data_IF_367126821068
#
_entry.id   IF_367126821068
#
_cell.length_a   1.000
_cell.length_b   1.000
_cell.length_c   1.000
_cell.angle_alpha   90.00
_cell.angle_beta   90.00
_cell.angle_gamma   90.00
#
_symmetry.space_group_name_H-M   'P 1'
#
loop_
_entity.id
_entity.type
_entity.pdbx_description
1 polymer ?
#
# COMPACT_ATOMS: atom_id res chain seq x y z
N UNK A 1 -31.81 -0.90 -7.74
CA UNK A 1 -31.23 -1.55 -6.82
C UNK A 1 -29.90 -1.45 -5.31
N UNK A 2 -30.59 -0.35 -4.79
CA UNK A 2 -29.43 0.63 -4.36
C UNK A 2 -28.90 -0.51 -3.23
N UNK A 3 -27.15 -0.66 -3.37
CA UNK A 3 -26.06 -0.82 -2.85
C UNK A 3 -25.91 -0.04 -1.42
N UNK A 4 -26.44 -1.23 -0.37
CA UNK A 4 -26.51 -0.74 0.70
C UNK A 4 -25.02 -0.46 1.03
N UNK A 5 -24.28 1.15 0.90
CA UNK A 5 -22.99 1.21 1.61
C UNK A 5 -22.74 0.88 3.44
N UNK A 6 -23.04 -0.42 3.32
CA UNK A 6 -22.09 -0.86 4.43
C UNK A 6 -21.02 0.17 5.25
N UNK A 7 -21.14 0.99 5.90
CA UNK A 7 -19.88 1.90 6.60
C UNK A 7 -19.21 1.28 7.26
N UNK A 8 -18.02 1.22 6.91
CA UNK A 8 -16.49 0.19 7.44
C UNK A 8 -16.14 0.87 8.77
N UNK A 9 -17.57 1.35 9.67
CA UNK A 9 -17.13 1.58 11.01
C UNK A 9 -17.13 0.59 12.15
N UNK A 10 -15.15 0.23 11.98
CA UNK A 10 -14.25 -0.13 12.45
C UNK A 10 -12.85 -0.69 12.04
N UNK A 11 -12.33 0.17 11.52
CA UNK A 11 -11.00 0.08 11.45
C UNK A 11 -10.14 0.75 12.61
N UNK A 12 -9.89 -0.37 13.36
CA UNK A 12 -9.42 -0.23 14.72
C UNK A 12 -7.83 0.56 14.33
N UNK A 13 -8.08 1.78 14.98
CA UNK A 13 -6.41 2.50 14.55
C UNK A 13 -5.06 1.57 15.32
N UNK A 14 -4.62 1.11 14.65
CA UNK A 14 -3.53 0.55 15.33
C UNK A 14 -2.63 1.20 15.08
N UNK A 15 -1.78 1.88 16.16
CA UNK A 15 -0.63 2.83 16.63
C UNK A 15 0.43 2.40 16.02
N UNK A 16 0.95 3.93 14.68
CA UNK A 16 2.16 3.74 14.57
C UNK A 16 3.41 3.57 15.53
N UNK A 17 4.10 2.43 15.35
CA UNK A 17 5.56 2.61 15.94
C UNK A 17 6.16 3.64 16.08
N UNK A 18 6.75 4.16 16.52
CA UNK A 18 7.50 5.68 15.98
C UNK A 18 8.79 5.31 15.43
N UNK A 19 9.16 6.45 14.61
CA UNK A 19 10.83 6.41 14.24
C UNK A 19 11.08 7.15 14.90
N UNK A 20 12.37 6.79 15.54
CA UNK A 20 13.30 8.06 16.37
C UNK A 20 14.11 8.63 14.87
N UNK A 21 14.51 9.88 15.07
CA UNK A 21 15.28 10.85 15.09
C UNK A 21 16.57 10.66 15.05
N UNK A 22 17.70 9.84 14.54
CA UNK A 22 18.58 10.19 14.78
C UNK A 22 19.72 11.00 14.13
N UNK A 23 20.60 11.79 14.96
CA UNK A 23 20.90 12.90 15.09
C UNK A 23 22.25 13.12 13.96
N UNK A 24 22.60 13.85 13.00
CA UNK A 24 23.49 14.12 12.65
C UNK A 24 24.65 14.05 13.41
N UNK A 25 25.87 13.16 12.62
CA UNK A 25 27.07 13.70 13.41
C UNK A 25 28.03 14.21 11.87
N UNK A 26 28.45 15.24 12.39
CA UNK A 26 29.62 15.95 11.12
C UNK A 26 30.82 15.45 11.30
N UNK A 27 31.40 15.23 9.97
CA UNK A 27 32.99 14.75 9.75
C UNK A 27 33.60 14.82 8.53
N UNK A 28 34.00 16.05 8.27
CA UNK A 28 35.32 16.12 7.69
C UNK A 28 35.67 16.01 6.33
N UNK A 29 36.53 17.46 5.46
CA UNK A 29 36.33 17.60 4.21
C UNK A 29 37.95 16.38 3.78
N UNK A 30 37.85 16.39 2.45
CA UNK A 30 38.87 15.91 1.35
C UNK A 30 38.80 15.28 0.28
N UNK A 31 39.20 15.97 -0.73
CA UNK A 31 39.74 15.93 -1.80
C UNK A 31 38.90 15.16 -2.80
N UNK A 32 38.61 16.13 -4.11
CA UNK A 32 39.07 15.97 -5.45
C UNK A 32 38.31 15.02 -6.46
N UNK A 33 37.58 15.66 -7.41
CA UNK A 33 37.47 15.09 -8.27
C UNK A 33 35.94 14.29 -9.01
N UNK A 34 34.96 14.46 -8.57
CA UNK A 34 33.67 13.74 -7.99
C UNK A 34 32.20 15.04 -8.34
N UNK A 35 32.43 16.19 -9.29
CA UNK A 35 30.92 16.71 -8.95
C UNK A 35 29.98 16.13 -9.50
N UNK A 36 30.18 15.54 -10.75
CA UNK A 36 28.98 14.95 -11.44
C UNK A 36 28.00 13.96 -10.55
N UNK A 37 29.11 13.17 -10.17
CA UNK A 37 28.36 11.93 -9.20
C UNK A 37 27.80 12.67 -7.98
N UNK A 38 28.53 13.06 -7.18
CA UNK A 38 27.78 13.75 -5.85
C UNK A 38 26.67 14.69 -5.87
N UNK A 39 26.62 15.61 -6.79
CA UNK A 39 25.47 16.05 -7.36
C UNK A 39 24.08 15.00 -7.36
N UNK A 40 24.41 13.84 -8.25
CA UNK A 40 23.40 12.74 -8.63
C UNK A 40 23.00 12.52 -7.53
N UNK A 41 23.65 12.01 -6.71
CA UNK A 41 23.48 11.95 -4.69
C UNK A 41 22.95 12.29 -4.30
N UNK A 42 23.42 13.54 -4.10
CA UNK A 42 22.28 14.66 -3.66
C UNK A 42 20.93 14.74 -3.89
N UNK A 43 20.91 15.03 -5.06
CA UNK A 43 19.45 14.66 -5.30
C UNK A 43 18.82 13.62 -5.57
N UNK A 44 19.21 12.48 -5.42
CA UNK A 44 18.65 11.60 -4.83
C UNK A 44 18.21 11.44 -3.20
N UNK A 45 19.03 11.53 -2.62
CA UNK A 45 18.46 11.75 -1.01
C UNK A 45 17.28 13.04 -0.73
N UNK A 46 17.57 14.08 -1.37
CA UNK A 46 16.49 15.12 -1.28
C UNK A 46 15.50 14.72 -1.85
N UNK A 47 15.37 13.84 -2.84
CA UNK A 47 13.74 13.02 -3.00
C UNK A 47 13.59 12.09 -2.42
N UNK A 48 14.27 11.55 -1.51
CA UNK A 48 13.63 10.16 -0.42
C UNK A 48 13.46 11.23 0.70
N UNK A 49 14.07 12.47 0.86
CA UNK A 49 13.79 13.11 2.02
C UNK A 49 12.01 13.82 1.85
N UNK A 50 12.05 14.44 0.80
CA UNK A 50 10.74 15.06 0.15
C UNK A 50 9.61 14.01 0.45
N UNK A 51 9.86 12.32 0.35
CA UNK A 51 9.07 11.75 0.30
C UNK A 51 8.43 11.35 1.46
N UNK A 52 9.80 11.31 2.48
CA UNK A 52 9.06 10.72 4.04
C UNK A 52 8.36 12.35 4.48
N UNK A 53 8.89 13.70 4.24
CA UNK A 53 8.13 14.67 4.13
C UNK A 53 6.54 14.86 3.96
N UNK A 54 6.68 14.75 2.67
CA UNK A 54 5.09 14.31 2.29
C UNK A 54 4.41 13.17 2.98
N UNK A 55 5.12 12.23 3.24
CA UNK A 55 4.41 10.53 4.23
C UNK A 55 3.73 11.61 5.27
N UNK A 56 4.70 12.19 5.92
CA UNK A 56 4.46 12.24 7.30
C UNK A 56 3.13 13.43 7.49
N UNK A 57 3.01 14.44 6.42
CA UNK A 57 2.32 15.33 6.04
C UNK A 57 0.91 14.56 5.68
N UNK A 58 0.75 13.48 5.22
CA UNK A 58 -0.26 12.76 4.90
C UNK A 58 -0.66 12.14 6.21
N UNK A 59 -0.10 11.78 7.32
CA UNK A 59 -0.58 11.00 8.58
C UNK A 59 -0.66 12.24 9.11
N UNK A 60 -0.39 13.37 9.13
CA UNK A 60 -0.96 14.67 10.15
C UNK A 60 -2.58 15.03 9.05
N UNK A 61 -2.49 14.78 8.17
CA UNK A 61 -4.19 14.91 7.61
C UNK A 61 -5.05 13.82 7.80
N UNK A 62 -4.17 12.52 7.64
CA UNK A 62 -5.30 11.31 8.26
C UNK A 62 -5.77 11.69 9.55
N UNK A 63 -5.11 11.93 10.58
CA UNK A 63 -5.35 12.26 11.98
C UNK A 63 -6.06 13.39 12.40
N UNK A 64 -6.04 14.63 11.49
CA UNK A 64 -7.47 15.36 11.10
C UNK A 64 -8.66 15.08 10.53
N UNK A 65 -8.48 13.85 9.78
CA UNK A 65 -9.71 13.06 9.15
C UNK A 65 -9.77 13.97 7.77
N UNK A 66 -8.86 14.47 6.88
CA UNK A 66 -8.95 14.94 5.86
C UNK A 66 -8.54 13.95 4.66
N UNK A 67 -8.86 12.87 4.79
CA UNK A 67 -8.14 11.81 3.93
C UNK A 67 -8.37 12.34 2.53
N UNK A 68 -8.89 13.13 1.61
CA UNK A 68 -8.84 13.51 0.32
C UNK A 68 -6.88 14.11 0.54
N UNK A 69 -7.27 15.05 1.18
CA UNK A 69 -5.98 15.50 1.75
C UNK A 69 -4.37 14.90 1.85
N UNK A 70 -4.67 13.89 2.61
CA UNK A 70 -3.88 12.63 2.98
C UNK A 70 -3.59 11.67 1.58
N UNK A 71 -4.79 11.51 0.83
CA UNK A 71 -4.30 10.62 -0.26
C UNK A 71 -3.51 11.38 -1.16
N UNK A 72 -3.63 13.02 -1.81
CA UNK A 72 -2.80 14.00 -2.18
C UNK A 72 -1.48 13.52 -1.85
N UNK A 73 -1.65 13.72 -0.50
CA UNK A 73 0.22 13.78 -0.38
C UNK A 73 0.74 12.68 -0.21
N UNK A 74 -0.02 11.18 0.46
CA UNK A 74 1.03 10.00 -0.04
C UNK A 74 1.21 9.74 -1.39
N UNK A 75 0.12 10.37 -2.59
CA UNK A 75 0.45 9.97 -4.14
C UNK A 75 1.88 11.26 -4.67
N UNK A 76 2.04 12.18 -3.38
CA UNK A 76 2.99 12.73 -4.02
C UNK A 76 4.32 12.62 -3.12
N UNK A 77 4.49 11.63 -2.32
CA UNK A 77 5.38 10.90 -1.67
C UNK A 77 5.84 9.99 -2.81
N UNK A 78 4.71 8.91 -2.94
CA UNK A 78 4.89 8.09 -4.29
C UNK A 78 6.11 8.38 -5.18
N UNK A 79 5.61 9.51 -6.27
CA UNK A 79 6.04 10.12 -6.88
C UNK A 79 7.48 10.59 -6.81
N UNK A 80 7.41 11.17 -5.90
CA UNK A 80 9.64 11.39 -5.52
C UNK A 80 10.18 9.81 -5.71
N UNK A 81 9.84 9.03 -5.09
CA UNK A 81 9.79 7.68 -4.90
C UNK A 81 9.98 7.02 -6.67
N UNK A 82 9.75 7.23 -7.36
CA UNK A 82 9.70 6.99 -8.73
C UNK A 82 10.16 7.74 -9.07
N UNK A 83 10.89 8.75 -9.07
CA UNK A 83 11.70 9.75 -9.37
C UNK A 83 13.06 9.49 -8.87
N UNK A 84 13.35 8.79 -8.00
CA UNK A 84 14.66 8.25 -7.22
C UNK A 84 14.77 6.98 -8.28
N UNK A 85 13.49 6.03 -8.36
CA UNK A 85 13.61 4.46 -9.20
C UNK A 85 14.00 4.61 -10.70
N UNK A 86 13.52 5.95 -11.37
CA UNK A 86 13.92 6.41 -12.65
C UNK A 86 16.06 6.83 -12.95
N UNK A 87 16.17 7.39 -11.70
CA UNK A 87 17.84 7.21 -11.93
C UNK A 87 18.44 6.53 -11.30
N UNK A 88 17.83 5.44 -10.70
CA UNK A 88 18.83 3.77 -10.48
C UNK A 88 18.41 2.81 -11.45
N UNK A 89 17.76 3.15 -12.43
CA UNK A 89 17.87 2.29 -13.56
C UNK A 89 16.72 1.02 -13.23
N UNK A 90 16.50 0.99 -12.20
CA UNK A 90 15.65 -0.33 -11.61
C UNK A 90 14.31 -0.37 -12.20
N UNK A 91 13.47 0.32 -13.18
CA UNK A 91 12.46 0.15 -13.65
C UNK A 91 12.92 -0.24 -15.42
N UNK A 92 12.10 -1.20 -15.64
CA UNK A 92 12.70 -2.12 -16.88
C UNK A 92 11.67 -1.07 -18.10
N UNK A 93 12.03 0.22 -18.82
CA UNK A 93 11.26 0.29 -19.81
C UNK A 93 12.70 0.44 -20.72
N UNK A 94 12.94 -0.45 -21.90
CA UNK A 94 13.92 -0.15 -22.12
C UNK A 94 13.87 1.18 -23.59
N UNK A 95 13.40 2.23 -23.35
CA UNK A 95 13.63 3.73 -23.89
C UNK A 95 14.43 4.33 -23.84
N UNK A 96 15.25 4.13 -22.54
CA UNK A 96 16.81 5.27 -22.05
C UNK A 96 18.35 4.97 -21.91
N UNK A 97 18.43 3.94 -23.41
CA UNK A 97 19.87 3.54 -23.49
C UNK A 97 21.10 4.78 -24.05
N UNK A 98 20.60 5.79 -23.13
CA UNK A 98 21.84 6.98 -23.87
C UNK A 98 21.85 7.63 -22.22
N UNK A 99 22.14 8.03 -21.15
CA UNK A 99 21.93 9.19 -20.27
C UNK A 99 22.55 9.09 -19.30
N UNK A 100 22.63 7.66 -18.41
CA UNK A 100 23.08 8.08 -16.69
C UNK A 100 23.83 6.84 -16.68
N UNK A 101 25.21 6.61 -16.34
CA UNK A 101 26.14 5.92 -15.68
C UNK A 101 25.74 5.92 -14.34
N UNK A 102 24.98 4.62 -13.93
CA UNK A 102 24.51 4.34 -12.47
C UNK A 102 25.13 4.41 -11.32
N UNK A 103 24.53 5.96 -10.70
CA UNK A 103 24.52 5.81 -9.25
C UNK A 103 23.43 5.05 -8.47
N UNK A 104 24.25 3.57 -8.65
CA UNK A 104 23.41 2.49 -8.13
C UNK A 104 22.75 3.06 -6.10
N UNK A 105 21.58 3.18 -6.23
CA UNK A 105 21.80 3.27 -4.88
C UNK A 105 22.25 2.31 -3.68
N UNK A 106 22.75 2.86 -2.47
CA UNK A 106 23.21 2.35 -1.05
C UNK A 106 22.04 1.16 -0.82
N UNK A 107 22.61 0.05 -0.45
CA UNK A 107 21.27 -0.62 0.28
C UNK A 107 20.38 -0.13 1.23
N UNK A 108 20.93 0.47 2.13
CA UNK A 108 20.17 1.17 2.71
C UNK A 108 19.42 2.17 2.29
N UNK A 109 19.61 3.44 1.12
CA UNK A 109 18.74 3.81 0.75
C UNK A 109 17.61 3.37 0.02
N UNK A 110 18.12 2.21 -0.78
CA UNK A 110 16.66 1.05 -1.24
C UNK A 110 16.05 0.67 -0.24
N UNK A 111 16.57 0.52 1.07
CA UNK A 111 15.56 -0.34 2.25
C UNK A 111 14.74 1.39 2.45
N UNK A 112 15.30 2.20 2.92
CA UNK A 112 14.08 3.43 3.12
C UNK A 112 13.39 3.60 1.83
N UNK A 113 13.62 3.63 0.92
CA UNK A 113 12.45 3.68 -0.21
C UNK A 113 11.53 2.73 -0.10
N UNK A 114 11.87 1.45 -0.28
CA UNK A 114 10.92 0.39 0.16
C UNK A 114 9.73 0.21 1.20
N UNK A 115 10.65 0.97 2.07
CA UNK A 115 10.00 0.83 3.36
C UNK A 115 8.71 2.11 3.39
N UNK A 116 9.32 3.34 3.12
CA UNK A 116 8.51 4.53 2.76
C UNK A 116 7.26 4.15 2.01
N UNK A 117 7.72 3.47 0.57
CA UNK A 117 6.64 3.01 -0.34
C UNK A 117 5.54 1.94 0.10
N UNK A 118 5.87 1.58 1.02
CA UNK A 118 4.95 0.32 1.73
C UNK A 118 3.85 1.09 2.49
N UNK A 119 4.56 2.00 3.73
CA UNK A 119 4.09 2.71 4.54
C UNK A 119 3.48 3.85 3.60
N UNK A 120 2.58 4.50 2.57
CA UNK A 120 2.35 4.95 1.82
C UNK A 120 1.42 4.62 1.12
N UNK A 121 1.73 3.03 0.64
CA UNK A 121 0.74 2.36 0.02
C UNK A 121 -0.32 1.91 1.37
N UNK A 122 0.14 1.66 2.45
CA UNK A 122 -0.85 0.73 3.90
C UNK A 122 -1.71 2.19 3.94
N UNK A 123 -1.04 3.51 4.24
CA UNK A 123 -1.99 4.63 4.44
C UNK A 123 -3.20 4.85 3.60
N UNK A 124 -2.46 5.14 1.92
CA UNK A 124 -3.67 5.31 1.43
C UNK A 124 -5.07 4.40 1.06
N UNK A 125 -4.39 2.79 1.19
CA UNK A 125 -5.55 1.64 1.70
C UNK A 125 -6.54 1.86 2.78
N UNK A 126 -6.40 3.13 3.44
CA UNK A 126 -6.78 3.34 4.81
C UNK A 126 -7.40 4.09 4.65
N UNK A 127 -7.24 5.25 3.94
CA UNK A 127 -7.51 6.53 3.27
C UNK A 127 -8.43 6.33 2.51
N UNK A 128 -8.69 5.23 1.23
CA UNK A 128 -9.73 5.15 0.57
C UNK A 128 -10.48 4.12 0.82
N UNK A 129 -10.21 3.21 2.04
CA UNK A 129 -11.77 2.95 2.64
C UNK A 129 -12.54 3.47 3.45
N UNK A 130 -12.22 4.81 3.72
CA UNK A 130 -12.76 6.02 4.53
C UNK A 130 -13.44 6.64 3.83
N UNK A 131 -13.09 6.65 2.17
CA UNK A 131 -13.73 7.57 1.48
C UNK A 131 -15.40 7.36 1.34
N UNK A 132 -16.15 8.18 0.84
CA UNK A 132 -17.80 7.93 0.74
C UNK A 132 -18.01 7.38 -0.70
N UNK A 133 -17.05 7.45 -1.30
CA UNK A 133 -16.81 6.41 -2.74
C UNK A 133 -15.69 5.65 -2.70
N UNK A 134 -15.54 4.36 -2.02
CA UNK A 134 -14.36 3.52 -1.90
C UNK A 134 -14.13 2.83 -3.43
N UNK A 135 -13.34 2.78 -3.65
CA UNK A 135 -12.66 2.49 -5.12
C UNK A 135 -11.71 1.03 -4.56
N UNK A 136 -12.99 -0.25 -4.88
CA UNK A 136 -12.10 -1.70 -4.14
C UNK A 136 -10.92 -2.06 -5.10
N UNK A 137 -10.98 -1.52 -6.38
CA UNK A 137 -10.40 -2.04 -7.53
C UNK A 137 -8.89 -1.69 -6.86
N UNK A 138 -8.88 -0.46 -6.58
CA UNK A 138 -7.51 0.45 -6.29
C UNK A 138 -6.51 -0.13 -4.78
N UNK A 139 -8.33 -0.16 -4.00
CA UNK A 139 -7.44 -0.78 -2.45
C UNK A 139 -6.78 -2.24 -2.82
N UNK A 140 -7.35 -2.97 -3.59
CA UNK A 140 -7.09 -4.40 -3.62
C UNK A 140 -5.74 -4.36 -4.29
N UNK A 141 -5.10 -3.40 -5.43
CA UNK A 141 -4.17 -3.42 -6.55
C UNK A 141 -2.70 -2.62 -4.89
N UNK A 142 -3.18 -1.78 -4.34
CA UNK A 142 -2.36 -1.16 -3.67
C UNK A 142 -1.99 -2.58 -2.35
N UNK A 143 -2.92 -3.04 -1.77
CA UNK A 143 -2.56 -4.24 -0.71
C UNK A 143 -1.84 -5.07 -0.97
N UNK A 144 -1.58 -5.12 -2.78
CA UNK A 144 -1.14 -6.30 -3.49
C UNK A 144 0.23 -5.96 -3.36
N UNK A 145 0.71 -4.82 -3.73
CA UNK A 145 2.22 -4.11 -4.06
C UNK A 145 2.88 -4.09 -2.23
N UNK A 146 1.72 -3.97 -1.19
CA UNK A 146 2.58 -3.94 0.18
C UNK A 146 2.93 -5.44 0.04
N UNK A 147 1.88 -6.48 -0.41
CA UNK A 147 1.93 -7.84 -0.12
C UNK A 147 3.03 -8.22 -0.59
N UNK A 148 3.67 -7.82 -1.49
CA UNK A 148 4.78 -8.36 -2.61
C UNK A 148 6.25 -7.59 -2.02
N UNK A 149 6.12 -6.90 -1.31
CA UNK A 149 7.19 -6.84 -0.53
C UNK A 149 7.47 -7.07 1.14
N UNK A 150 5.96 -7.10 1.61
CA UNK A 150 5.83 -7.70 2.99
C UNK A 150 4.66 -8.92 2.98
N UNK A 151 4.87 -10.42 2.58
CA UNK A 151 4.04 -10.95 2.46
C UNK A 151 3.56 -11.43 3.54
N UNK A 152 3.63 -11.41 4.92
CA UNK A 152 2.75 -11.14 6.11
C UNK A 152 2.32 -9.62 6.95
N UNK A 153 2.46 -8.86 5.97
CA UNK A 153 2.01 -7.89 6.62
C UNK A 153 -0.47 -7.84 6.65
N UNK A 154 -0.33 -7.97 7.85
CA UNK A 154 -1.56 -8.10 8.75
C UNK A 154 -2.76 -7.34 8.17
N UNK A 155 -2.23 -5.32 7.82
CA UNK A 155 -3.48 -4.90 7.58
C UNK A 155 -3.53 -5.09 5.92
N UNK A 156 -2.48 -5.15 5.14
CA UNK A 156 -2.51 -5.55 3.66
C UNK A 156 -3.79 -6.51 3.62
N UNK A 157 -3.23 -7.74 4.08
CA UNK A 157 -4.26 -8.84 3.97
C UNK A 157 -5.37 -8.67 4.12
N UNK A 158 -6.06 -8.55 5.65
CA UNK A 158 -7.17 -8.05 5.95
C UNK A 158 -7.55 -6.55 5.32
N UNK A 159 -7.17 -5.70 4.61
CA UNK A 159 -7.67 -4.90 3.87
C UNK A 159 -7.97 -5.30 2.48
N UNK A 160 -7.03 -6.30 1.68
CA UNK A 160 -6.90 -6.90 0.28
C UNK A 160 -8.37 -7.94 0.28
N UNK A 161 -9.05 -8.91 1.60
CA UNK A 161 -9.99 -9.40 1.66
C UNK A 161 -10.98 -8.85 1.75
N UNK A 162 -11.29 -7.62 2.38
CA UNK A 162 -12.16 -6.45 2.19
C UNK A 162 -12.43 -6.28 0.86
N UNK A 163 -11.21 -6.09 0.35
CA UNK A 163 -11.59 -5.27 -1.15
C UNK A 163 -12.32 -6.55 -1.96
N UNK A 164 -11.57 -7.83 -1.82
CA UNK A 164 -12.11 -8.61 -2.92
C UNK A 164 -13.59 -9.13 -2.43
N UNK A 165 -13.83 -8.98 -1.22
CA UNK A 165 -15.47 -9.20 -1.02
C UNK A 165 -16.35 -8.56 -1.66
N UNK A 166 -15.80 -7.39 -1.36
CA UNK A 166 -16.71 -6.06 -1.99
C UNK A 166 -16.57 -6.19 -3.76
N UNK A 167 -15.68 -6.64 -3.94
CA UNK A 167 -15.68 -7.21 -5.65
C UNK A 167 -16.32 -8.12 -5.92
N UNK A 168 -17.01 -9.00 -5.09
CA UNK A 168 -17.54 -10.03 -5.53
C UNK A 168 -16.62 -11.29 -5.74
N UNK A 169 -15.53 -11.01 -5.68
CA UNK A 169 -14.69 -12.44 -5.84
C UNK A 169 -14.15 -13.00 -4.31
N UNK A 170 -14.97 -13.75 -3.92
CA UNK A 170 -15.31 -14.24 -3.04
C UNK A 170 -13.66 -15.46 -2.32
N UNK A 171 -13.35 -16.55 -3.52
CA UNK A 171 -12.64 -17.40 -2.84
C UNK A 171 -11.22 -16.51 -2.71
N UNK A 172 -10.90 -15.33 -3.36
CA UNK A 172 -9.55 -14.56 -3.00
C UNK A 172 -9.82 -13.60 -1.39
N UNK A 173 -10.87 -13.42 -1.49
CA UNK A 173 -11.60 -12.85 -0.44
C UNK A 173 -11.04 -14.00 0.87
N UNK A 174 -11.99 -15.32 0.98
CA UNK A 174 -11.38 -15.91 1.56
C UNK A 174 -10.27 -15.99 2.12
N UNK A 175 -9.35 -16.53 1.02
CA UNK A 175 -7.83 -16.79 0.72
C UNK A 175 -7.05 -16.11 2.05
N UNK A 176 -7.59 -14.52 1.86
CA UNK A 176 -6.35 -13.39 2.25
C UNK A 176 -7.25 -12.81 3.54
N UNK A 177 -8.32 -13.41 4.09
CA UNK A 177 -9.02 -13.50 5.11
C UNK A 177 -8.76 -14.46 5.98
N UNK A 178 -8.65 -15.80 5.53
CA UNK A 178 -7.48 -17.02 6.15
C UNK A 178 -6.07 -16.61 6.83
N UNK A 179 -5.80 -16.24 5.53
CA UNK A 179 -3.95 -15.83 5.50
C UNK A 179 -3.98 -14.30 6.97
N UNK A 180 -4.69 -13.61 6.91
CA UNK A 180 -4.90 -12.49 8.28
C UNK A 180 -5.31 -13.19 9.28
N UNK A 181 -6.15 -14.70 9.53
CA UNK A 181 -6.57 -15.14 10.31
C UNK A 181 -5.74 -16.18 10.98
N UNK A 182 -4.74 -16.34 10.73
CA UNK A 182 -3.39 -16.95 10.72
C UNK A 182 -2.75 -16.18 11.57
N UNK A 183 -2.52 -14.89 10.93
CA UNK A 183 -1.77 -13.45 12.01
C UNK A 183 -2.26 -13.29 13.27
N UNK A 184 -3.80 -12.92 13.28
CA UNK A 184 -4.65 -12.54 14.37
C UNK A 184 -5.64 -13.31 14.26
N UNK A 185 -5.44 -14.09 15.53
CA UNK A 185 -6.93 -15.46 15.17
C UNK A 185 -7.71 -14.63 15.94
N UNK A 186 -7.85 -13.87 17.03
CA UNK A 186 -8.78 -13.19 17.19
C UNK A 186 -8.99 -11.73 17.37
N UNK A 187 -8.79 -11.51 16.42
CA UNK A 187 -9.59 -10.17 15.37
C UNK A 187 -10.85 -10.79 15.00
N UNK A 188 -12.10 -10.35 15.78
CA UNK A 188 -13.12 -10.16 15.39
C UNK A 188 -13.90 -9.80 14.10
N UNK A 189 -13.19 -8.54 13.44
CA UNK A 189 -13.63 -8.37 12.33
C UNK A 189 -13.08 -9.27 11.11
N UNK A 190 -11.99 -9.76 10.96
CA UNK A 190 -11.53 -10.97 10.12
C UNK A 190 -12.56 -11.80 10.22
N UNK A 191 -12.66 -12.75 11.71
CA UNK A 191 -13.33 -13.72 11.69
C UNK A 191 -14.95 -12.91 11.08
N UNK A 192 -15.01 -12.10 11.42
CA UNK A 192 -17.01 -11.55 10.65
C UNK A 192 -16.89 -11.78 9.21
N UNK A 193 -15.56 -11.21 8.45
CA UNK A 193 -15.83 -11.10 7.22
C UNK A 193 -15.27 -12.56 6.65
N UNK A 194 -14.98 -13.64 7.37
CA UNK A 194 -14.70 -14.88 6.97
C UNK A 194 -15.95 -15.41 6.71
N UNK A 195 -16.86 -15.49 7.84
CA UNK A 195 -18.29 -15.63 8.24
C UNK A 195 -18.91 -15.26 6.71
N UNK A 196 -19.05 -13.42 6.87
CA UNK A 196 -19.94 -12.93 5.73
C UNK A 196 -19.60 -13.64 4.53
N UNK A 197 -18.59 -13.65 3.86
CA UNK A 197 -17.62 -14.15 2.64
C UNK A 197 -18.45 -15.43 2.57
N UNK A 198 -18.46 -16.76 3.22
CA UNK A 198 -18.29 -17.98 3.61
C UNK A 198 -20.29 -18.50 3.33
N UNK A 199 -21.08 -17.58 3.84
CA UNK A 199 -22.42 -17.19 3.90
C UNK A 199 -22.77 -16.96 2.21
N UNK A 200 -21.91 -15.83 1.67
CA UNK A 200 -22.34 -15.30 0.40
C UNK A 200 -22.39 -16.61 -0.61
N UNK A 201 -21.20 -17.37 -0.52
CA UNK A 201 -20.33 -18.01 -1.48
C UNK A 201 -21.74 -19.29 -1.68
N UNK A 202 -21.79 -19.75 -0.31
CA UNK A 202 -23.06 -20.55 -0.48
C UNK A 202 -24.46 -20.83 -1.03
N UNK A 203 -24.49 -18.94 -0.54
CA UNK A 203 -26.21 -18.83 -1.44
C UNK A 203 -25.93 -18.62 -2.84
N UNK A 204 -24.87 -18.47 -3.21
CA UNK A 204 -24.59 -18.61 -4.79
C UNK A 204 -24.49 -19.47 -5.61
N UNK A 205 -23.65 -20.27 -4.74
CA UNK A 205 -23.56 -22.10 -5.18
C UNK A 205 -25.43 -22.81 -5.54
N UNK A 206 -25.95 -22.39 -4.55
CA UNK A 206 -27.62 -22.64 -4.35
C UNK A 206 -28.48 -21.75 -5.47
N UNK A 207 -28.26 -20.96 -5.58
CA UNK A 207 -29.18 -20.12 -6.65
C UNK A 207 -28.68 -20.75 -8.19
N UNK A 208 -27.06 -21.25 -8.31
CA UNK A 208 -26.48 -21.60 -9.90
C UNK A 208 -27.21 -22.87 -9.71
N UNK A 209 -27.14 -23.83 -8.71
CA UNK A 209 -27.66 -25.14 -8.69
C UNK A 209 -29.52 -25.01 -8.99
N UNK A 210 -30.21 -24.22 -8.57
CA UNK A 210 -31.30 -23.42 -9.06
C UNK A 210 -31.93 -23.46 -10.53
N UNK A 211 -31.32 -22.77 -11.20
CA UNK A 211 -31.17 -22.41 -12.09
C UNK A 211 -31.17 -23.08 -13.25
N UNK A 212 -29.65 -23.82 -12.97
CA UNK A 212 -29.39 -25.20 -13.67
C UNK A 212 -30.64 -26.53 -13.93
N UNK A 213 -31.34 -26.32 -12.92
CA UNK A 213 -32.56 -27.32 -12.94
C UNK A 213 -33.64 -26.75 -13.34
N UNK A 214 -33.61 -25.33 -13.70
CA UNK A 214 -35.23 -24.98 -14.99
C UNK A 214 -34.62 -24.97 -16.04
N UNK A 215 -32.99 -24.76 -16.14
CA UNK A 215 -32.62 -24.43 -17.68
C UNK A 215 -32.37 -25.71 -18.45
N UNK A 216 -33.07 -27.05 -17.93
CA UNK A 216 -32.90 -28.99 -18.34
C UNK A 216 -34.20 -29.21 -18.58
N UNK A 217 -35.41 -28.51 -18.22
CA UNK A 217 -36.32 -28.94 -17.95
C UNK A 217 -37.35 -28.57 -18.84
#
# INVERSE_FOLDING_TARGET
MEAKQHSLKSLKSYPEAGGRSLAAAAGDVGGGGGCRAGSAQMEMEANIQKAIDFKVEGHRCYKEKKFREAIGKYHRALLQLKGVHLVDGTTGSEVNLLSQAAVKLTEEQRRTVEITEIECYDSLTACLLQSELVNYERVKEYCLKVLSHQRDHFKAMYRAGIACYHLGDYDCALRYLRDAKHREPSDTNVLRYIQLTEMKMSREGQRERESGKEALG
#
